data_IF_123685407411
#
_entry.id   IF_123685407411
#
_cell.length_a   1.000
_cell.length_b   1.000
_cell.length_c   1.000
_cell.angle_alpha   90.00
_cell.angle_beta   90.00
_cell.angle_gamma   90.00
#
_symmetry.space_group_name_H-M   'P 1'
#
loop_
_entity.id
_entity.type
_entity.pdbx_description
1 polymer ?
#
# COMPACT_ATOMS: atom_id res chain seq x y z
N UNK A 1 45.04 -10.41 0.87
CA UNK A 1 44.40 -10.17 1.65
C UNK A 1 43.20 -8.68 1.64
N UNK A 2 41.85 -9.01 1.02
CA UNK A 2 41.68 -7.93 0.73
C UNK A 2 40.79 -7.33 1.84
N UNK A 3 40.69 -5.62 2.61
CA UNK A 3 40.42 -5.14 3.63
C UNK A 3 38.74 -5.11 2.91
N UNK A 4 38.02 -5.58 3.96
CA UNK A 4 36.25 -5.21 3.97
C UNK A 4 36.16 -3.42 4.21
N UNK A 5 35.46 -2.78 3.45
CA UNK A 5 35.18 -1.68 3.53
C UNK A 5 34.38 -1.60 4.89
N UNK A 6 34.55 -1.00 6.25
CA UNK A 6 34.30 -0.24 7.21
C UNK A 6 33.23 0.62 7.65
N UNK A 7 32.27 0.64 6.89
CA UNK A 7 31.16 1.07 6.01
C UNK A 7 29.68 0.28 7.26
N UNK A 8 29.59 -1.14 7.57
CA UNK A 8 28.61 -1.64 8.08
C UNK A 8 28.74 -2.02 10.01
N UNK A 9 29.98 -1.43 10.38
CA UNK A 9 29.83 -1.40 11.75
C UNK A 9 29.56 -0.35 12.93
N UNK A 10 28.86 0.10 11.88
CA UNK A 10 28.03 0.76 13.35
C UNK A 10 27.15 0.32 14.30
N UNK A 11 27.63 0.39 15.71
CA UNK A 11 27.57 -0.41 16.38
C UNK A 11 26.00 0.16 17.47
N UNK A 12 25.00 -0.26 16.70
CA UNK A 12 23.87 1.28 16.96
C UNK A 12 23.39 0.68 18.63
N UNK A 13 23.78 -0.78 18.99
CA UNK A 13 23.49 -1.77 20.16
C UNK A 13 24.47 -0.87 21.28
N UNK A 14 25.83 -0.29 20.94
CA UNK A 14 26.79 -0.03 21.74
C UNK A 14 26.72 1.55 22.12
N UNK A 15 25.89 1.86 21.14
CA UNK A 15 25.62 3.42 21.41
C UNK A 15 24.12 4.01 21.68
N UNK A 16 23.11 2.74 21.74
CA UNK A 16 21.75 2.98 22.46
C UNK A 16 22.07 2.37 24.00
N UNK A 17 23.45 1.85 24.44
CA UNK A 17 23.61 1.04 25.56
C UNK A 17 24.24 1.92 26.11
N UNK A 18 25.11 3.09 26.31
CA UNK A 18 26.08 4.41 26.24
C UNK A 18 24.81 5.12 26.65
N UNK A 19 23.50 5.38 25.66
CA UNK A 19 22.96 6.41 25.81
C UNK A 19 21.99 6.14 26.39
N UNK A 20 21.95 5.61 28.14
CA UNK A 20 20.58 5.42 29.12
C UNK A 20 20.24 7.10 28.96
N UNK A 21 19.53 7.52 27.95
CA UNK A 21 19.07 9.23 27.99
C UNK A 21 18.07 8.51 29.04
N UNK A 22 18.02 9.12 30.31
CA UNK A 22 17.04 9.32 30.88
C UNK A 22 15.22 9.52 30.23
N UNK A 23 14.39 8.71 30.38
CA UNK A 23 12.88 8.70 29.85
C UNK A 23 12.97 8.23 29.06
N UNK A 24 14.19 7.93 27.94
CA UNK A 24 13.57 7.01 26.43
C UNK A 24 13.13 5.78 26.50
N UNK A 25 11.86 5.34 25.98
CA UNK A 25 11.58 4.06 26.48
C UNK A 25 11.49 2.87 24.75
N UNK A 26 13.02 2.43 25.00
CA UNK A 26 13.68 1.20 24.69
C UNK A 26 12.60 0.57 23.57
N UNK A 27 12.02 -0.33 24.50
CA UNK A 27 10.97 -1.23 24.19
C UNK A 27 9.80 -0.57 23.06
N UNK A 28 9.27 0.44 23.83
CA UNK A 28 8.76 1.41 22.74
C UNK A 28 9.05 1.91 21.29
N UNK A 29 10.27 2.23 21.39
CA UNK A 29 11.01 2.43 19.82
C UNK A 29 11.39 0.73 19.26
N UNK A 30 11.43 -0.28 20.21
CA UNK A 30 11.79 -1.32 19.18
C UNK A 30 10.24 -1.78 18.25
N UNK A 31 9.41 -1.66 19.33
CA UNK A 31 8.00 -1.94 19.19
C UNK A 31 7.28 -1.29 17.81
N UNK A 32 7.54 0.10 17.99
CA UNK A 32 7.43 1.42 16.47
C UNK A 32 8.32 0.70 14.99
N UNK A 33 9.23 0.32 15.86
CA UNK A 33 9.78 -0.08 14.44
C UNK A 33 9.34 -1.51 13.78
N UNK A 34 9.25 -2.36 14.78
CA UNK A 34 8.32 -3.53 14.32
C UNK A 34 6.88 -3.44 13.55
N UNK A 35 5.95 -2.74 13.98
CA UNK A 35 4.33 -2.10 13.54
C UNK A 35 5.27 -0.92 11.82
N UNK A 36 6.45 -0.47 11.71
CA UNK A 36 6.60 0.19 10.23
C UNK A 36 7.02 -1.29 9.59
N UNK A 37 8.00 -1.96 10.09
CA UNK A 37 8.08 -2.74 9.28
C UNK A 37 6.93 -4.10 8.76
N UNK A 38 5.93 -3.76 9.94
CA UNK A 38 4.53 -5.02 9.24
C UNK A 38 4.04 -3.78 8.29
N UNK A 39 3.87 -2.90 9.10
CA UNK A 39 2.91 -1.64 7.73
C UNK A 39 3.71 -2.10 6.34
N UNK A 40 4.40 -1.71 6.23
CA UNK A 40 5.51 -1.69 4.85
C UNK A 40 5.08 -3.33 4.56
N UNK A 41 5.17 -4.29 4.83
CA UNK A 41 4.77 -5.61 4.36
C UNK A 41 3.53 -5.51 3.73
N UNK A 42 2.19 -5.30 4.70
CA UNK A 42 0.94 -5.36 4.49
C UNK A 42 0.69 -4.32 3.18
N UNK A 43 1.09 -3.30 3.36
CA UNK A 43 1.17 -2.20 1.89
C UNK A 43 1.70 -3.17 0.44
N UNK A 44 2.93 -4.14 0.94
CA UNK A 44 3.70 -4.31 -0.26
C UNK A 44 2.41 -5.86 -0.33
N UNK A 45 2.23 -6.36 0.57
CA UNK A 45 1.16 -7.34 -0.33
C UNK A 45 -0.05 -6.61 -0.52
N UNK A 46 -0.68 -5.88 -0.77
CA UNK A 46 -2.07 -5.13 -0.69
C UNK A 46 -1.29 -4.97 -2.25
N UNK A 47 -0.38 -4.19 -3.00
CA UNK A 47 0.23 -3.69 -4.42
C UNK A 47 0.42 -5.37 -4.72
N UNK A 48 0.65 -5.97 -4.04
CA UNK A 48 1.05 -7.35 -5.06
C UNK A 48 -0.63 -8.04 -5.32
N UNK A 49 -1.77 -7.84 -4.25
CA UNK A 49 -3.18 -8.49 -4.58
C UNK A 49 -3.95 -7.24 -5.59
N UNK A 50 -3.38 -6.13 -5.97
CA UNK A 50 -3.80 -5.17 -6.77
C UNK A 50 -3.55 -5.57 -8.34
N UNK A 51 -2.23 -6.20 -8.15
CA UNK A 51 -1.51 -6.23 -9.53
C UNK A 51 -2.28 -7.97 -9.76
N UNK A 52 -2.66 -8.86 -9.26
CA UNK A 52 -2.54 -10.10 -9.45
C UNK A 52 -4.34 -9.78 -9.56
N UNK A 53 -4.94 -8.89 -9.09
CA UNK A 53 -6.39 -8.41 -9.38
C UNK A 53 -6.61 -7.89 -11.31
N UNK A 54 -5.27 -6.98 -10.98
CA UNK A 54 -5.31 -6.60 -12.86
C UNK A 54 -5.09 -7.68 -13.53
N UNK A 55 -4.01 -8.51 -13.50
CA UNK A 55 -3.98 -9.44 -14.16
C UNK A 55 -4.56 -10.88 -14.28
N UNK A 56 -5.75 -10.86 -13.57
CA UNK A 56 -7.05 -12.02 -13.81
C UNK A 56 -7.85 -11.09 -14.38
N UNK A 57 -7.92 -9.98 -14.08
CA UNK A 57 -9.18 -9.60 -15.22
C UNK A 57 -8.46 -9.35 -16.75
N UNK A 58 -7.58 -8.98 -16.99
CA UNK A 58 -7.01 -9.16 -18.55
C UNK A 58 -7.03 -10.28 -18.71
N UNK A 59 -6.86 -11.35 -17.59
CA UNK A 59 -7.02 -12.66 -18.66
C UNK A 59 -8.66 -13.51 -18.93
N UNK A 60 -9.34 -12.43 -18.71
CA UNK A 60 -10.91 -12.54 -18.21
C UNK A 60 -11.07 -12.41 -19.28
N UNK A 61 -10.47 -10.55 -19.80
CA UNK A 61 -11.22 -10.09 -21.16
C UNK A 61 -11.17 -10.74 -22.02
N UNK A 62 -9.38 -11.84 -22.05
CA UNK A 62 -8.98 -12.54 -23.27
C UNK A 62 -9.98 -13.32 -23.56
N UNK A 63 -10.20 -14.49 -22.43
CA UNK A 63 -10.94 -15.44 -22.72
C UNK A 63 -12.95 -14.92 -23.18
N UNK A 64 -13.09 -14.00 -22.71
CA UNK A 64 -14.59 -13.36 -23.12
C UNK A 64 -14.16 -12.74 -24.64
N UNK A 65 -13.45 -12.34 -25.09
CA UNK A 65 -12.80 -11.97 -26.44
C UNK A 65 -12.82 -13.33 -27.41
N UNK A 66 -12.10 -14.09 -26.99
CA UNK A 66 -12.09 -15.59 -27.63
C UNK A 66 -13.47 -15.91 -27.95
N UNK A 67 -14.15 -16.53 -27.12
CA UNK A 67 -15.73 -16.40 -26.87
C UNK A 67 -16.83 -15.94 -27.67
N UNK A 68 -16.13 -14.81 -27.59
CA UNK A 68 -17.39 -13.38 -28.41
C UNK A 68 -16.36 -13.78 -30.11
N UNK A 69 -15.39 -14.19 -30.10
CA UNK A 69 -14.52 -13.98 -31.94
C UNK A 69 -15.53 -15.41 -32.53
N UNK A 70 -15.30 -16.45 -31.64
CA UNK A 70 -16.17 -17.25 -32.02
C UNK A 70 -17.58 -17.51 -31.90
N UNK A 71 -18.47 -16.85 -31.55
CA UNK A 71 -19.81 -16.81 -31.75
C UNK A 71 -20.40 -15.79 -32.79
N UNK A 72 -19.28 -14.70 -33.17
CA UNK A 72 -19.33 -13.75 -34.51
C UNK A 72 -19.12 -14.72 -35.62
N UNK A 73 -17.86 -15.54 -35.49
CA UNK A 73 -17.56 -16.40 -36.94
C UNK A 73 -18.90 -17.42 -37.11
N UNK A 74 -19.57 -17.88 -36.09
CA UNK A 74 -20.19 -18.88 -36.54
C UNK A 74 -21.58 -18.10 -37.14
N UNK A 75 -22.05 -16.81 -36.01
CA UNK A 75 -23.05 -15.73 -36.90
C UNK A 75 -22.94 -15.50 -38.52
N UNK A 76 -21.76 -15.18 -38.80
CA UNK A 76 -21.41 -14.85 -40.29
C UNK A 76 -21.70 -15.75 -40.93
N UNK A 77 -21.31 -17.26 -40.90
CA UNK A 77 -21.80 -18.53 -41.96
C UNK A 77 -22.94 -18.30 -42.32
N UNK A 78 -24.19 -17.52 -41.58
CA UNK A 78 -25.80 -18.01 -41.90
C UNK A 78 -26.27 -16.52 -42.62
N UNK A 79 -25.35 -15.50 -42.51
CA UNK A 79 -26.12 -14.38 -43.69
C UNK A 79 -25.84 -14.62 -45.17
N UNK A 80 -27.57 -14.22 -45.06
CA UNK A 80 -27.87 -14.00 -46.88
C UNK A 80 -28.04 -12.57 -47.15
N UNK A 81 -28.45 -12.00 -46.30
CA UNK A 81 -29.18 -10.65 -46.74
C UNK A 81 -28.52 -9.33 -45.94
N UNK A 82 -28.04 -8.45 -47.38
CA UNK A 82 -27.12 -7.17 -47.15
C UNK A 82 -28.12 -6.11 -45.64
N UNK A 83 -29.38 -6.52 -45.41
CA UNK A 83 -29.85 -5.25 -44.69
C UNK A 83 -29.76 -5.47 -43.38
N UNK A 84 -29.48 -6.92 -42.95
CA UNK A 84 -29.73 -7.70 -41.85
C UNK A 84 -28.18 -7.17 -41.71
N UNK A 85 -27.44 -7.57 -42.59
CA UNK A 85 -25.46 -7.42 -42.06
C UNK A 85 -25.67 -5.75 -41.69
N UNK A 86 -26.22 -4.68 -42.72
CA UNK A 86 -25.60 -3.13 -41.96
C UNK A 86 -26.69 -3.16 -40.13
N UNK A 87 -27.59 -3.83 -39.85
CA UNK A 87 -27.76 -4.00 -38.54
C UNK A 87 -26.97 -4.20 -37.52
N UNK A 88 -26.57 -5.49 -37.85
CA UNK A 88 -26.11 -6.07 -37.39
C UNK A 88 -24.19 -5.15 -36.96
N UNK A 89 -23.88 -4.42 -37.89
CA UNK A 89 -22.85 -4.12 -37.66
C UNK A 89 -22.92 -2.76 -37.05
N UNK A 90 -24.15 -2.16 -37.18
CA UNK A 90 -24.16 -1.50 -35.50
C UNK A 90 -24.92 -1.66 -34.47
N UNK A 91 -25.59 -2.75 -34.36
CA UNK A 91 -25.27 -3.16 -33.17
C UNK A 91 -24.40 -3.64 -32.59
N UNK A 92 -23.45 -3.99 -33.06
CA UNK A 92 -21.80 -4.57 -32.67
C UNK A 92 -21.25 -3.72 -32.62
N UNK A 93 -21.30 -2.57 -32.97
CA UNK A 93 -20.13 -1.52 -32.77
C UNK A 93 -20.76 -0.72 -30.93
N UNK A 94 -22.16 -0.77 -31.21
CA UNK A 94 -22.72 -0.29 -29.89
C UNK A 94 -22.25 -1.09 -28.55
N UNK A 95 -22.53 -2.09 -29.02
CA UNK A 95 -21.98 -3.35 -28.13
C UNK A 95 -20.89 -3.06 -27.65
N UNK A 96 -19.31 -3.17 -28.33
CA UNK A 96 -18.49 -2.77 -28.20
C UNK A 96 -17.96 -1.44 -27.60
N UNK A 97 -18.55 -0.84 -27.69
CA UNK A 97 -18.39 0.87 -27.06
C UNK A 97 -19.02 0.59 -25.60
N UNK A 98 -20.15 0.18 -25.35
CA UNK A 98 -20.61 -0.57 -24.20
C UNK A 98 -19.55 -1.08 -23.43
N UNK A 99 -19.02 -2.18 -24.07
CA UNK A 99 -17.74 -3.20 -23.30
C UNK A 99 -17.02 -1.50 -23.06
N UNK A 100 -16.05 -1.48 -23.48
CA UNK A 100 -15.12 -0.57 -23.26
C UNK A 100 -15.17 0.44 -22.66
N UNK A 101 -16.15 1.13 -22.50
CA UNK A 101 -16.79 1.92 -20.84
C UNK A 101 -16.95 1.28 -19.91
N UNK A 102 -17.51 0.04 -20.09
CA UNK A 102 -17.56 -0.48 -18.80
C UNK A 102 -16.06 -1.17 -18.23
N UNK A 103 -15.05 -1.67 -19.10
CA UNK A 103 -14.21 -2.04 -19.04
C UNK A 103 -12.75 -0.82 -18.31
N UNK A 104 -13.53 0.25 -18.65
CA UNK A 104 -12.44 1.76 -18.52
C UNK A 104 -12.59 1.52 -17.11
N UNK A 105 -14.51 1.66 -16.64
CA UNK A 105 -14.60 1.84 -15.41
C UNK A 105 -14.03 1.05 -14.13
N UNK A 106 -14.04 -0.40 -14.27
CA UNK A 106 -13.63 -1.60 -13.72
C UNK A 106 -12.07 -1.88 -13.48
N UNK A 107 -11.53 -1.05 -14.25
CA UNK A 107 -9.79 -1.05 -14.29
C UNK A 107 -10.01 0.52 -13.64
N UNK A 108 -10.33 1.76 -13.97
CA UNK A 108 -9.97 3.07 -12.94
C UNK A 108 -10.30 2.48 -11.20
N UNK A 109 -11.57 1.53 -11.07
CA UNK A 109 -11.97 1.22 -9.70
C UNK A 109 -11.20 0.36 -8.81
N UNK A 110 -10.69 -0.45 -9.65
CA UNK A 110 -9.57 -1.72 -9.31
C UNK A 110 -8.21 -0.77 -9.08
N UNK A 111 -7.99 0.10 -9.75
CA UNK A 111 -6.49 1.35 -9.61
C UNK A 111 -6.77 2.04 -8.14
N UNK A 112 -8.01 2.50 -8.34
CA UNK A 112 -8.11 3.42 -7.57
C UNK A 112 -8.85 2.68 -5.68
N UNK A 113 -9.19 1.76 -6.18
CA UNK A 113 -9.32 1.09 -4.10
C UNK A 113 -7.89 0.27 -3.92
N UNK A 114 -6.91 -0.38 -4.63
CA UNK A 114 -5.72 -0.55 -4.93
C UNK A 114 -4.56 0.63 -4.02
N UNK A 115 -5.07 1.76 -4.65
CA UNK A 115 -3.98 2.69 -4.21
C UNK A 115 -4.68 3.36 -2.87
N UNK A 116 -5.90 3.69 -2.37
CA UNK A 116 -6.69 4.27 -1.31
C UNK A 116 -6.62 2.94 -0.06
N UNK A 117 -6.78 1.44 -0.38
CA UNK A 117 -6.00 0.84 0.81
C UNK A 117 -4.63 1.32 1.31
N UNK A 118 -3.92 1.29 -0.03
CA UNK A 118 -2.81 1.12 0.31
C UNK A 118 -1.92 2.57 1.32
N UNK A 119 -2.27 3.20 0.67
CA UNK A 119 -2.91 4.73 1.32
C UNK A 119 -2.95 5.52 2.56
N UNK A 120 -4.44 4.87 3.05
CA UNK A 120 -5.06 4.38 4.22
C UNK A 120 -4.37 4.14 4.91
N UNK A 121 -3.55 2.70 4.99
CA UNK A 121 -2.40 1.96 5.72
C UNK A 121 -1.67 3.06 6.03
N UNK A 122 -0.91 3.76 5.59
CA UNK A 122 0.30 3.96 5.62
C UNK A 122 -0.06 5.59 6.28
N UNK A 123 -1.05 6.09 5.82
CA UNK A 123 -1.34 7.16 6.49
C UNK A 123 -1.44 7.45 8.06
N UNK A 124 -2.60 5.59 8.46
CA UNK A 124 -2.84 5.34 9.92
C UNK A 124 -1.37 5.26 10.54
N UNK A 125 -0.46 4.55 10.14
CA UNK A 125 0.57 4.12 10.19
C UNK A 125 1.65 5.59 10.71
N UNK A 126 1.55 6.55 9.82
CA UNK A 126 1.88 7.82 10.19
C UNK A 126 1.51 8.69 11.69
N UNK A 127 -0.01 8.46 11.47
CA UNK A 127 -0.56 8.97 12.51
C UNK A 127 -0.53 8.70 14.30
N UNK A 128 -0.36 6.90 13.97
CA UNK A 128 0.32 6.28 15.14
C UNK A 128 1.71 6.23 15.46
N UNK A 129 2.56 6.54 14.60
CA UNK A 129 3.96 7.28 14.81
C UNK A 129 3.76 8.78 15.55
N UNK A 130 3.27 9.40 14.98
CA UNK A 130 3.07 10.91 15.81
C UNK A 130 2.07 10.87 17.52
N UNK A 131 1.17 9.87 17.67
CA UNK A 131 1.17 9.43 19.39
C UNK A 131 2.01 8.88 19.71
N UNK A 132 2.74 8.07 19.30
CA UNK A 132 3.48 7.05 19.85
C UNK A 132 4.95 8.28 20.17
N UNK A 133 5.37 9.25 19.55
CA UNK A 133 6.17 10.12 19.52
C UNK A 133 5.67 11.01 20.98
N UNK A 134 4.62 11.70 20.49
CA UNK A 134 3.96 12.34 21.77
C UNK A 134 3.75 11.82 23.57
N UNK A 135 3.16 10.38 23.02
CA UNK A 135 3.60 9.35 24.30
C UNK A 135 4.90 9.22 25.20
N UNK A 136 6.56 9.13 23.92
CA UNK A 136 7.62 9.40 24.19
C UNK A 136 8.10 10.78 25.13
N UNK A 137 7.43 11.78 24.77
CA UNK A 137 8.09 12.57 25.34
C UNK A 137 7.22 13.30 26.99
N UNK A 138 6.05 13.19 26.72
CA UNK A 138 5.08 12.84 27.98
C UNK A 138 5.70 12.08 29.12
N UNK A 139 6.40 10.94 29.00
CA UNK A 139 6.98 10.01 29.31
C UNK A 139 8.32 10.61 29.90
N UNK A 140 8.87 11.36 28.70
CA UNK A 140 10.55 11.87 28.95
C UNK A 140 10.56 13.21 29.76
N UNK A 141 8.79 14.08 30.01
CA UNK A 141 8.62 14.91 30.86
C UNK A 141 8.73 14.89 31.81
N UNK A 142 7.85 13.91 32.46
CA UNK A 142 7.41 13.10 33.76
C UNK A 142 8.73 12.44 34.43
N UNK A 143 9.90 12.20 33.42
CA UNK A 143 11.17 11.66 34.09
C UNK A 143 11.91 12.54 34.36
N UNK A 144 11.81 13.97 34.46
CA UNK A 144 12.77 14.79 35.17
C UNK A 144 13.19 14.99 36.50
N UNK A 145 13.66 14.78 37.07
CA UNK A 145 14.02 15.28 38.37
C UNK A 145 13.71 16.41 38.97
N UNK A 146 12.79 16.53 40.00
CA UNK A 146 11.94 17.70 40.83
C UNK A 146 13.15 18.60 41.09
N UNK A 147 12.93 19.88 40.45
CA UNK A 147 14.23 20.70 40.94
C UNK A 147 14.26 21.11 42.64
N UNK A 148 15.18 20.49 43.05
CA UNK A 148 15.57 20.69 44.73
C UNK A 148 15.35 21.81 44.99
N UNK A 149 14.55 22.62 45.91
CA UNK A 149 14.57 23.55 46.34
C UNK A 149 15.59 23.62 47.35
N UNK A 150 16.22 25.01 47.23
CA UNK A 150 17.39 25.57 48.16
C UNK A 150 17.09 25.33 49.38
N UNK A 151 17.73 24.23 50.36
CA UNK A 151 17.74 24.37 51.72
C UNK A 151 17.92 25.66 52.26
N UNK A 152 17.14 26.41 53.05
CA UNK A 152 17.14 27.90 53.76
C UNK A 152 19.04 27.86 53.88
N UNK A 153 19.36 29.39 53.91
CA UNK A 153 20.33 29.80 54.73
C UNK A 153 20.37 30.10 55.99
N UNK A 154 20.24 29.07 56.66
CA UNK A 154 20.43 29.16 58.27
C UNK A 154 21.68 29.66 58.55
N UNK A 155 22.32 30.92 58.84
CA UNK A 155 23.49 31.32 59.59
C UNK A 155 23.21 32.67 59.69
#
# INVERSE_FOLDING_TARGET
>A
MAKQPEFFDFDFTKYLQDMKIPGVDLDAVVESQKKNVEALTNANRLAFEGMQAVMQRQAELLRQSMEEYAKTAQSMGDMKDPQQAMARQTDMAKQAFERMISNMREMSELMAKSNNEVFELLNKRFSETLEEMKGMMDKAEAAKPAARKPAGSSS
#
